data_IF_268696353827
#
_entry.id   IF_268696353827
#
_cell.length_a   1.000
_cell.length_b   1.000
_cell.length_c   1.000
_cell.angle_alpha   90.00
_cell.angle_beta   90.00
_cell.angle_gamma   90.00
#
_symmetry.space_group_name_H-M   'P 1'
#
loop_
_entity.id
_entity.type
_entity.pdbx_description
1 polymer ?
#
# COMPACT_ATOMS: atom_id res chain seq x y z
N UNK A 1 12.58 5.77 -18.75
CA UNK A 1 11.02 6.40 -19.24
C UNK A 1 10.66 7.00 -18.81
N UNK A 2 10.50 8.24 -18.27
CA UNK A 2 9.37 9.46 -18.20
C UNK A 2 7.93 9.03 -17.70
N UNK A 3 7.46 8.77 -16.98
CA UNK A 3 5.68 8.65 -16.56
C UNK A 3 5.13 9.54 -17.41
N UNK A 4 4.12 8.84 -18.39
CA UNK A 4 3.49 10.04 -18.75
C UNK A 4 2.02 10.30 -18.06
N UNK A 5 1.11 10.87 -18.31
CA UNK A 5 -0.34 11.34 -17.93
C UNK A 5 -1.60 10.05 -17.97
N UNK A 6 -1.17 9.60 -19.53
CA UNK A 6 -1.76 8.70 -20.10
C UNK A 6 -1.15 6.98 -19.32
N UNK A 7 -0.47 7.28 -18.68
CA UNK A 7 0.46 6.00 -18.04
C UNK A 7 -0.68 5.62 -16.82
N UNK A 8 -1.53 4.55 -17.06
CA UNK A 8 -2.52 4.01 -16.07
C UNK A 8 -1.08 2.72 -14.59
N UNK A 9 -1.66 3.86 -13.42
CA UNK A 9 -1.29 3.53 -12.33
C UNK A 9 -2.06 3.08 -11.35
N UNK A 10 -1.88 2.41 -10.51
CA UNK A 10 -2.55 1.15 -9.78
C UNK A 10 -2.44 0.98 -8.48
N UNK A 11 -3.23 0.97 -7.48
CA UNK A 11 -3.07 0.71 -6.17
C UNK A 11 -4.43 -0.18 -6.21
N UNK A 12 -3.38 -1.50 -5.24
CA UNK A 12 -4.25 -2.59 -5.14
C UNK A 12 -3.77 -3.34 -3.65
N UNK A 13 -4.80 -3.27 -3.26
CA UNK A 13 -5.38 -4.21 -1.83
C UNK A 13 -6.87 -3.94 -1.23
N UNK A 14 -6.27 -3.36 -0.15
CA UNK A 14 -7.56 -2.98 0.85
C UNK A 14 -7.66 -1.60 0.90
N UNK A 15 -9.37 -1.79 0.77
CA UNK A 15 -10.23 -0.60 0.91
C UNK A 15 -11.04 -0.76 2.39
N UNK A 16 -11.37 0.31 2.86
CA UNK A 16 -12.17 0.47 4.39
C UNK A 16 -12.65 1.74 4.63
N UNK A 17 -13.37 1.34 5.38
CA UNK A 17 -13.85 2.71 6.75
C UNK A 17 -12.68 2.04 7.94
N UNK A 18 -12.03 3.32 8.73
CA UNK A 18 -12.12 3.54 9.58
C UNK A 18 -13.11 4.30 10.25
N UNK A 19 -13.82 3.69 11.50
CA UNK A 19 -14.89 3.65 12.31
C UNK A 19 -14.47 4.04 13.63
N UNK A 20 -14.79 5.56 13.88
CA UNK A 20 -14.50 6.08 14.67
C UNK A 20 -16.00 6.33 15.95
N UNK A 21 -16.09 6.74 16.97
CA UNK A 21 -16.79 7.16 17.82
C UNK A 21 -17.85 8.02 17.06
N UNK A 22 -17.38 8.74 16.57
CA UNK A 22 -18.09 10.20 16.10
C UNK A 22 -18.56 10.05 14.75
N UNK A 23 -17.97 9.02 13.78
CA UNK A 23 -18.44 8.52 12.75
C UNK A 23 -17.24 7.94 11.42
N UNK A 24 -17.23 7.95 10.17
CA UNK A 24 -16.21 7.09 9.72
C UNK A 24 -15.38 7.88 8.76
N UNK A 25 -13.92 7.54 8.22
CA UNK A 25 -13.50 8.03 7.01
C UNK A 25 -12.98 6.78 6.49
N UNK A 26 -12.91 6.93 4.72
CA UNK A 26 -12.11 6.28 4.21
C UNK A 26 -10.96 5.86 4.60
N UNK A 27 -10.34 4.57 4.33
CA UNK A 27 -9.18 4.38 4.30
C UNK A 27 -8.61 3.35 3.47
N UNK A 28 -7.47 2.77 3.66
CA UNK A 28 -6.43 1.77 2.53
C UNK A 28 -5.80 2.71 2.18
N UNK A 29 -4.40 2.07 2.20
CA UNK A 29 -3.11 2.93 2.00
C UNK A 29 -3.11 2.36 0.30
N UNK A 30 -3.79 1.59 -0.42
CA UNK A 30 -4.09 1.97 -1.87
C UNK A 30 -4.80 2.94 -2.59
N UNK A 31 -5.66 3.15 -1.90
CA UNK A 31 -6.91 3.95 -2.62
C UNK A 31 -6.21 5.40 -2.15
N UNK A 32 -5.06 5.32 -1.46
CA UNK A 32 -5.13 6.47 -1.00
C UNK A 32 -3.76 6.86 -1.89
N UNK A 33 -2.86 6.29 -2.53
CA UNK A 33 -2.04 6.35 -3.11
C UNK A 33 -2.76 6.35 -4.38
N UNK A 34 -3.30 5.86 -4.82
CA UNK A 34 -4.49 5.89 -6.34
C UNK A 34 -4.86 7.34 -6.35
N UNK A 35 -5.48 7.64 -5.64
CA UNK A 35 -6.55 9.16 -4.97
C UNK A 35 -4.72 10.77 -5.22
N UNK A 36 -3.82 10.27 -4.32
CA UNK A 36 -2.73 11.28 -4.79
C UNK A 36 -2.45 11.05 -6.32
N UNK A 37 -1.94 10.11 -6.66
CA UNK A 37 -1.63 10.17 -8.52
C UNK A 37 -3.06 10.77 -9.09
N UNK A 38 -3.75 10.50 -9.29
CA UNK A 38 -4.93 11.01 -9.95
C UNK A 38 -4.62 12.87 -9.82
N UNK A 39 -4.58 13.19 -8.32
CA UNK A 39 -4.53 14.71 -8.66
C UNK A 39 -3.25 15.40 -9.11
N UNK A 40 -2.08 14.41 -9.46
CA UNK A 40 -0.73 14.73 -10.66
C UNK A 40 -1.57 14.23 -11.83
N UNK A 41 -2.46 14.02 -12.11
CA UNK A 41 -2.89 14.08 -13.53
C UNK A 41 -2.96 12.58 -14.15
N UNK A 42 -2.22 11.43 -13.56
CA UNK A 42 -2.36 10.45 -13.40
C UNK A 42 -3.72 9.89 -13.76
N UNK A 43 -3.66 8.57 -14.91
CA UNK A 43 -4.78 7.89 -14.54
C UNK A 43 -4.70 6.58 -13.46
N UNK A 44 -5.53 6.95 -12.58
CA UNK A 44 -5.36 6.06 -11.29
C UNK A 44 -6.04 5.66 -11.65
N UNK A 45 -6.03 4.22 -10.78
CA UNK A 45 -7.33 3.26 -10.59
C UNK A 45 -6.89 2.78 -9.27
N UNK A 46 -7.92 2.50 -8.66
CA UNK A 46 -8.11 1.55 -7.19
C UNK A 46 -8.45 -0.09 -7.91
N UNK A 47 -7.83 -0.93 -7.33
CA UNK A 47 -7.93 -2.29 -7.41
C UNK A 47 -8.20 -3.17 -5.93
N UNK A 48 -9.31 -3.37 -5.87
CA UNK A 48 -9.87 -4.15 -4.72
C UNK A 48 -11.35 -4.90 -4.43
N UNK A 49 -11.80 -5.52 -3.45
CA UNK A 49 -13.21 -5.53 -3.73
C UNK A 49 -14.15 -4.79 -2.26
N UNK A 50 -15.07 -5.06 -2.49
CA UNK A 50 -16.34 -4.20 -1.43
C UNK A 50 -17.38 -5.87 -1.44
N UNK A 51 -17.79 -5.91 0.18
CA UNK A 51 -19.14 -6.52 0.01
C UNK A 51 -20.58 -5.46 -0.62
N UNK A 52 -21.40 -6.24 -0.86
CA UNK A 52 -22.89 -6.21 -1.24
C UNK A 52 -23.83 -5.69 -0.36
N UNK A 53 -23.15 -4.68 0.37
CA UNK A 53 -23.30 -3.71 1.55
C UNK A 53 -23.30 -2.11 1.51
N UNK A 54 -24.28 -1.74 2.09
CA UNK A 54 -24.19 -0.15 2.12
C UNK A 54 -22.64 0.37 2.35
N UNK A 55 -22.11 -0.29 3.18
CA UNK A 55 -20.46 0.37 3.48
C UNK A 55 -19.46 0.48 1.64
N UNK A 56 -19.87 -0.64 1.19
CA UNK A 56 -19.27 -1.10 0.16
C UNK A 56 -20.27 -0.12 -1.12
N UNK A 57 -21.43 0.28 -1.43
CA UNK A 57 -21.87 1.51 -2.24
C UNK A 57 -21.11 2.61 -1.77
N UNK A 58 -21.29 2.87 -0.18
CA UNK A 58 -20.47 4.02 0.27
C UNK A 58 -19.04 4.26 -0.35
N UNK A 59 -18.32 3.24 -0.05
CA UNK A 59 -16.81 3.76 -0.95
C UNK A 59 -16.69 3.91 -2.34
N UNK A 60 -17.78 3.04 -3.10
CA UNK A 60 -17.69 3.42 -4.44
C UNK A 60 -18.35 5.13 -4.71
N UNK A 61 -18.95 5.31 -3.94
CA UNK A 61 -19.84 6.56 -4.19
C UNK A 61 -18.65 7.53 -3.79
N UNK A 62 -18.20 7.36 -3.15
CA UNK A 62 -16.91 8.35 -2.63
C UNK A 62 -15.51 8.61 -3.85
N UNK A 63 -15.88 7.20 -4.33
CA UNK A 63 -14.11 7.80 -5.60
C UNK A 63 -15.01 7.82 -6.78
N UNK A 64 -16.25 7.90 -6.70
CA UNK A 64 -17.00 8.85 -8.05
C UNK A 64 -16.85 9.94 -7.93
N UNK A 65 -17.19 10.60 -6.44
CA UNK A 65 -17.45 11.78 -5.96
C UNK A 65 -15.87 12.77 -5.92
N UNK A 66 -14.42 11.92 -5.82
CA UNK A 66 -13.49 12.26 -6.19
C UNK A 66 -12.91 11.72 -7.57
N UNK A 67 -13.57 11.51 -8.23
CA UNK A 67 -13.34 11.27 -10.02
C UNK A 67 -12.47 10.00 -9.99
N UNK A 68 -12.22 9.32 -9.28
CA UNK A 68 -11.14 8.15 -8.40
C UNK A 68 -11.27 6.82 -9.43
N UNK A 69 -11.21 6.63 -10.63
CA UNK A 69 -11.03 5.46 -11.62
C UNK A 69 -10.98 4.16 -10.58
N UNK A 70 -11.71 3.06 -10.82
CA UNK A 70 -11.87 1.74 -9.50
C UNK A 70 -11.62 0.23 -10.77
N UNK A 71 -11.49 -0.59 -10.19
CA UNK A 71 -12.11 -1.96 -10.71
C UNK A 71 -12.09 -2.79 -9.04
N UNK A 72 -13.37 -2.23 -8.58
CA UNK A 72 -13.92 -3.13 -7.63
C UNK A 72 -14.88 -4.21 -7.33
N UNK A 73 -14.21 -5.33 -7.28
CA UNK A 73 -15.46 -6.52 -7.07
C UNK A 73 -16.01 -6.44 -6.25
N UNK A 74 -17.62 -6.53 -5.97
CA UNK A 74 -18.38 -6.76 -5.07
C UNK A 74 -18.33 -8.72 -4.68
N UNK A 75 -17.78 -8.84 -3.81
CA UNK A 75 -17.84 -10.54 -3.07
C UNK A 75 -19.19 -10.65 -2.14
N UNK A 76 -19.13 -11.91 -1.64
CA UNK A 76 -20.14 -12.52 -0.69
C UNK A 76 -19.08 -12.41 0.80
N UNK A 77 -18.37 -10.97 0.91
CA UNK A 77 -18.13 -10.97 2.21
C UNK A 77 -18.41 -9.47 2.92
N UNK A 78 -18.29 -9.26 3.93
CA UNK A 78 -18.40 -7.27 4.52
C UNK A 78 -17.77 -6.91 3.91
N UNK A 79 -17.76 -5.61 3.44
CA UNK A 79 -16.64 -4.17 3.40
C UNK A 79 -15.92 -4.18 4.72
N UNK A 80 -14.70 -3.96 4.32
CA UNK A 80 -13.58 -4.17 5.35
C UNK A 80 -14.08 -2.59 6.40
N UNK A 81 -13.44 -2.88 7.49
CA UNK A 81 -13.73 -1.79 8.18
C UNK A 81 -12.58 -2.10 9.50
N UNK A 82 -12.02 -1.31 9.59
CA UNK A 82 -11.29 -0.96 11.31
C UNK A 82 -12.06 0.18 12.13
N UNK A 83 -11.83 -0.90 13.54
CA UNK A 83 -12.89 0.11 14.47
C UNK A 83 -11.87 0.70 15.13
N UNK A 84 -12.03 1.90 15.80
CA UNK A 84 -10.97 2.65 16.18
C UNK A 84 -11.44 3.30 17.28
N UNK A 85 -11.16 3.31 19.14
CA UNK A 85 -11.64 3.23 20.09
C UNK A 85 -10.52 3.74 20.79
N UNK A 86 -10.87 4.63 21.98
CA UNK A 86 -9.62 5.14 23.08
C UNK A 86 -9.74 3.88 24.13
N UNK A 87 -8.79 3.44 24.66
CA UNK A 87 -8.80 3.04 25.71
C UNK A 87 -8.80 4.41 26.98
N UNK A 88 -9.21 3.42 28.18
CA UNK A 88 -8.78 4.86 29.29
C UNK A 88 -7.91 5.49 29.41
N UNK A 89 -6.49 5.20 29.14
CA UNK A 89 -5.37 6.19 28.90
C UNK A 89 -5.80 7.30 27.27
N UNK A 90 -6.56 7.31 26.96
CA UNK A 90 -6.69 7.84 25.37
C UNK A 90 -6.01 7.13 24.43
N UNK A 91 -5.03 6.16 25.13
CA UNK A 91 -4.20 5.67 23.52
C UNK A 91 -5.36 5.20 22.51
N UNK A 92 -5.21 5.46 21.11
CA UNK A 92 -5.82 4.27 20.06
C UNK A 92 -6.14 2.92 20.53
N UNK A 93 -6.94 2.55 20.12
CA UNK A 93 -6.47 0.96 19.97
C UNK A 93 -7.32 0.46 18.52
N UNK A 94 -6.98 -0.17 17.43
CA UNK A 94 -7.21 -0.06 15.95
C UNK A 94 -8.03 -1.57 16.27
N UNK A 95 -8.90 -2.19 15.99
CA UNK A 95 -9.08 -3.09 15.57
C UNK A 95 -9.83 -3.38 14.11
N UNK A 96 -8.80 -4.39 13.16
CA UNK A 96 -8.61 -4.31 11.84
C UNK A 96 -9.58 -5.73 11.29
N UNK A 97 -10.83 -5.90 11.25
CA UNK A 97 -11.76 -6.91 11.45
C UNK A 97 -10.85 -8.13 9.99
N UNK A 98 -11.30 -9.12 10.25
CA UNK A 98 -10.62 -10.07 9.41
C UNK A 98 -12.17 -10.74 8.45
N UNK A 99 -11.41 -11.87 7.38
CA UNK A 99 -12.58 -12.04 6.86
C UNK A 99 -13.30 -11.46 6.04
N UNK A 100 -13.09 -10.53 5.48
CA UNK A 100 -13.63 -8.77 4.82
C UNK A 100 -13.39 -8.81 3.20
N UNK A 101 -14.10 -8.54 2.58
CA UNK A 101 -14.28 -8.20 1.12
C UNK A 101 -12.45 -7.91 0.49
N UNK A 102 -11.86 -6.86 0.96
CA UNK A 102 -10.25 -7.26 0.63
C UNK A 102 -9.37 -8.43 0.45
N UNK A 103 -10.02 -9.15 1.62
CA UNK A 103 -9.29 -10.39 1.81
C UNK A 103 -9.32 -11.31 0.70
N UNK A 104 -10.26 -10.78 -0.40
CA UNK A 104 -11.33 -12.23 -1.17
C UNK A 104 -11.67 -11.25 -2.79
N UNK A 105 -10.56 -10.58 -2.69
CA UNK A 105 -10.32 -10.10 -4.35
C UNK A 105 -10.20 -11.08 -5.61
N UNK A 106 -11.29 -11.36 -6.44
CA UNK A 106 -10.66 -12.37 -7.30
C UNK A 106 -10.12 -11.59 -8.73
N UNK A 107 -8.90 -12.55 -9.01
CA UNK A 107 -8.77 -12.23 -9.84
C UNK A 107 -9.29 -13.04 -11.76
N UNK A 108 -9.41 -12.07 -12.39
CA UNK A 108 -10.35 -11.72 -13.67
C UNK A 108 -9.62 -11.98 -15.13
N UNK A 109 -10.53 -12.05 -16.71
CA UNK A 109 -9.83 -12.06 -17.35
C UNK A 109 -9.44 -10.21 -17.64
N UNK A 110 -10.60 -9.53 -17.04
CA UNK A 110 -10.49 -8.26 -17.12
C UNK A 110 -9.23 -7.64 -16.32
N UNK A 111 -9.07 -8.21 -15.33
CA UNK A 111 -7.57 -7.75 -13.93
C UNK A 111 -6.34 -8.21 -14.84
N UNK A 112 -6.76 -8.86 -15.57
CA UNK A 112 -4.96 -9.29 -15.75
C UNK A 112 -4.67 -8.65 -17.57
N UNK A 113 -5.92 -7.99 -18.16
CA UNK A 113 -5.61 -6.86 -19.43
C UNK A 113 -5.28 -5.88 -18.64
N UNK A 114 -5.67 -5.46 -17.79
CA UNK A 114 -5.63 -4.29 -16.48
C UNK A 114 -3.79 -4.05 -16.23
N UNK A 115 -3.35 -5.58 -15.75
CA UNK A 115 -1.65 -5.56 -15.06
C UNK A 115 -0.93 -5.50 -16.54
N UNK A 116 -1.39 -6.13 -17.54
CA UNK A 116 -0.82 -5.88 -19.15
C UNK A 116 -0.40 -4.10 -19.08
N UNK A 117 -1.33 -3.32 -18.82
CA UNK A 117 -1.55 -1.96 -19.11
C UNK A 117 -0.78 -1.16 -18.29
N UNK A 118 -0.30 -1.69 -17.05
CA UNK A 118 -0.01 -0.86 -15.69
C UNK A 118 1.47 -0.45 -15.55
N UNK A 119 1.53 0.66 -15.44
CA UNK A 119 2.72 1.08 -15.62
C UNK A 119 3.36 1.05 -14.13
N UNK A 120 2.73 1.66 -13.31
CA UNK A 120 3.18 1.81 -11.77
C UNK A 120 2.22 0.80 -11.06
N UNK A 121 2.25 0.31 -10.20
CA UNK A 121 1.28 -0.37 -9.14
C UNK A 121 2.14 0.00 -7.45
N UNK A 122 1.25 0.08 -6.77
CA UNK A 122 1.69 0.15 -5.25
C UNK A 122 0.72 -1.01 -4.42
N UNK A 123 1.58 -1.68 -3.53
CA UNK A 123 0.80 -2.82 -2.90
C UNK A 123 1.80 -2.40 -1.32
N UNK A 124 0.92 -3.36 -0.77
CA UNK A 124 1.17 -3.78 0.47
C UNK A 124 1.31 -4.89 0.94
N UNK A 125 1.68 -4.89 2.21
CA UNK A 125 1.40 -6.64 3.25
C UNK A 125 0.69 -6.57 3.64
N UNK A 126 -0.33 -5.89 4.15
CA UNK A 126 -2.04 -6.55 4.92
C UNK A 126 -2.68 -6.83 3.77
N UNK A 127 -3.00 -6.28 2.72
CA UNK A 127 -4.05 -7.27 1.96
C UNK A 127 -3.40 -8.41 1.58
N UNK A 128 -2.46 -8.72 1.74
CA UNK A 128 -1.66 -10.20 1.46
C UNK A 128 -1.65 -11.11 2.56
N UNK A 129 -2.53 -10.90 3.99
CA UNK A 129 -2.52 -11.53 4.85
C UNK A 129 -3.24 -12.80 4.51
N UNK A 130 -4.31 -12.84 3.74
CA UNK A 130 -5.05 -14.25 3.08
C UNK A 130 -4.74 -14.96 1.86
N UNK A 131 -5.16 -15.84 1.69
CA UNK A 131 -4.31 -16.59 0.38
C UNK A 131 -5.13 -16.25 -0.74
N UNK A 132 -6.47 -15.30 -1.00
CA UNK A 132 -7.23 -15.23 -2.34
C UNK A 132 -6.72 -14.12 -2.71
N UNK A 133 -6.80 -12.84 -1.75
CA UNK A 133 -5.85 -11.26 -2.53
C UNK A 133 -4.53 -11.67 -2.92
N UNK A 134 -4.01 -12.23 -1.95
CA UNK A 134 -2.41 -12.60 -2.14
C UNK A 134 -2.25 -13.14 -3.39
N UNK A 135 -2.79 -14.22 -3.79
CA UNK A 135 -2.27 -14.95 -4.76
C UNK A 135 -3.09 -14.05 -6.25
N UNK A 136 -4.11 -13.19 -6.24
CA UNK A 136 -4.68 -12.46 -6.93
C UNK A 136 -3.14 -11.44 -7.10
N UNK A 137 -2.52 -10.90 -6.25
CA UNK A 137 -1.88 -9.42 -5.88
C UNK A 137 -0.94 -10.15 -7.01
N UNK A 138 -0.29 -11.54 -6.41
CA UNK A 138 0.77 -11.77 -7.37
C UNK A 138 0.84 -12.10 -8.51
N UNK A 139 -0.45 -12.68 -8.99
CA UNK A 139 -0.66 -12.90 -10.50
C UNK A 139 -0.48 -11.48 -11.49
N UNK A 140 -1.28 -10.24 -10.46
CA UNK A 140 -1.08 -9.02 -11.28
C UNK A 140 0.48 -8.62 -11.26
N UNK A 141 0.92 -8.89 -10.51
CA UNK A 141 2.21 -8.22 -10.43
C UNK A 141 3.33 -9.28 -11.86
N UNK A 142 2.68 -10.56 -11.66
CA UNK A 142 3.61 -11.32 -12.66
C UNK A 142 3.18 -10.82 -13.86
N UNK A 143 1.64 -10.07 -13.96
CA UNK A 143 1.35 -10.40 -15.51
C UNK A 143 2.29 -8.62 -15.82
N UNK A 144 2.10 -7.72 -14.88
CA UNK A 144 3.15 -6.55 -15.79
C UNK A 144 4.13 -7.01 -16.54
N UNK A 145 4.66 -5.87 -16.97
CA UNK A 145 5.74 -5.30 -17.86
C UNK A 145 6.63 -5.61 -16.94
N UNK A 146 7.73 -5.91 -17.69
CA UNK A 146 9.40 -6.11 -17.00
C UNK A 146 9.49 -4.54 -16.57
N UNK A 147 9.37 -3.78 -17.52
CA UNK A 147 9.97 -2.18 -17.52
C UNK A 147 9.23 -1.74 -16.18
N UNK A 148 7.99 -2.03 -15.82
CA UNK A 148 7.02 -1.55 -14.60
C UNK A 148 7.00 -1.16 -13.42
N UNK A 149 6.54 -0.20 -12.95
CA UNK A 149 7.39 -0.13 -11.64
C UNK A 149 6.16 -0.61 -10.55
N UNK A 150 7.19 -1.50 -10.10
CA UNK A 150 5.98 -2.14 -8.77
C UNK A 150 6.60 -1.36 -6.94
N UNK A 151 5.50 -0.79 -6.89
CA UNK A 151 6.46 0.16 -5.30
C UNK A 151 5.55 -0.66 -4.21
N UNK A 152 6.14 -1.34 -3.48
CA UNK A 152 6.05 -2.38 -2.37
C UNK A 152 6.13 -1.38 -1.15
N UNK A 153 4.74 -0.15 -0.52
CA UNK A 153 4.70 0.13 0.34
C UNK A 153 4.41 -1.10 1.47
N UNK A 154 5.97 -1.15 2.11
CA UNK A 154 5.31 -2.39 3.71
C UNK A 154 4.37 -2.20 4.55
N UNK A 155 4.31 -1.19 5.39
CA UNK A 155 3.24 -0.81 5.95
C UNK A 155 2.57 -2.26 6.81
N UNK A 156 3.70 -2.56 7.63
CA UNK A 156 3.17 -3.58 8.34
C UNK A 156 2.11 -2.86 9.34
N UNK A 157 1.30 -4.10 9.94
CA UNK A 157 0.29 -3.66 10.73
C UNK A 157 -0.19 -5.09 11.38
N UNK A 158 0.52 -4.85 12.81
CA UNK A 158 -0.20 -6.11 13.48
C UNK A 158 0.79 -6.95 13.14
N UNK A 159 -0.46 -8.16 13.36
CA UNK A 159 0.64 -9.54 12.91
C UNK A 159 0.25 -10.28 11.46
N UNK A 160 -0.21 -9.08 11.17
CA UNK A 160 -0.78 -9.18 9.68
C UNK A 160 -0.02 -9.71 8.64
N UNK A 161 1.29 -10.19 8.76
CA UNK A 161 2.18 -10.10 7.86
C UNK A 161 3.40 -11.86 8.57
N UNK A 162 3.85 -12.35 7.29
CA UNK A 162 4.72 -13.27 7.27
C UNK A 162 6.38 -13.07 6.85
N UNK A 163 7.09 -14.17 6.97
CA UNK A 163 8.17 -13.62 6.68
C UNK A 163 8.49 -14.43 4.92
N UNK A 164 7.50 -15.26 4.68
CA UNK A 164 7.07 -15.66 3.43
C UNK A 164 6.40 -14.27 2.31
N UNK A 165 5.31 -13.93 2.69
CA UNK A 165 5.13 -12.63 2.29
C UNK A 165 5.70 -11.51 1.97
N UNK A 166 6.53 -11.28 2.98
CA UNK A 166 7.38 -10.04 2.44
C UNK A 166 9.36 -10.37 1.99
N UNK A 167 9.29 -11.52 1.75
CA UNK A 167 10.40 -11.94 0.61
C UNK A 167 9.67 -12.55 -0.28
N UNK A 168 8.31 -13.03 -0.90
CA UNK A 168 7.91 -12.70 -2.59
C UNK A 168 7.73 -11.42 -2.78
N UNK A 169 7.07 -10.34 -1.47
CA UNK A 169 6.92 -9.00 -2.56
C UNK A 169 7.75 -8.69 -2.47
N UNK A 170 9.11 -8.72 -2.05
CA UNK A 170 10.62 -8.17 -2.02
C UNK A 170 11.42 -8.66 -3.43
N UNK A 171 11.06 -9.57 -3.53
CA UNK A 171 11.49 -9.78 -4.87
C UNK A 171 10.95 -9.65 -6.38
N UNK A 172 9.71 -9.19 -6.12
CA UNK A 172 8.96 -9.12 -6.76
C UNK A 172 8.66 -7.69 -7.32
N UNK A 173 9.14 -6.42 -6.19
CA UNK A 173 9.37 -5.31 -6.27
C UNK A 173 10.40 -4.74 -6.55
N UNK A 174 10.41 -3.20 -7.30
CA UNK A 174 11.74 -2.86 -7.71
C UNK A 174 11.56 -1.47 -7.03
N UNK A 175 11.18 -1.15 -6.23
CA UNK A 175 10.76 0.50 -5.32
C UNK A 175 10.67 -0.56 -3.99
N UNK A 176 11.29 0.38 -2.81
CA UNK A 176 11.02 -0.35 -1.89
C UNK A 176 10.38 0.84 -0.77
N UNK A 177 9.19 1.15 -0.28
CA UNK A 177 8.87 1.99 0.98
C UNK A 177 8.79 1.44 1.68
N UNK A 178 9.61 1.81 3.08
CA UNK A 178 9.32 1.60 4.63
C UNK A 178 9.46 2.84 5.26
N UNK A 179 9.55 2.56 6.65
CA UNK A 179 9.75 3.70 7.65
C UNK A 179 10.46 2.61 8.42
N UNK A 180 11.48 3.40 9.31
CA UNK A 180 12.74 3.33 10.19
C UNK A 180 12.28 2.36 11.12
N UNK A 181 11.54 2.04 11.65
CA UNK A 181 10.79 0.88 12.78
C UNK A 181 10.73 -0.05 11.61
N UNK A 182 9.84 -0.02 10.63
CA UNK A 182 10.17 -1.75 9.90
C UNK A 182 11.38 -2.21 9.05
N UNK A 183 11.99 -1.25 9.24
CA UNK A 183 13.49 -1.25 8.75
C UNK A 183 14.17 -2.45 10.01
N UNK A 184 14.42 -1.96 11.14
CA UNK A 184 14.54 -2.88 12.22
C UNK A 184 14.18 -3.81 12.24
N UNK A 185 12.80 -4.24 12.08
CA UNK A 185 11.96 -5.46 11.82
C UNK A 185 12.30 -6.48 10.80
N UNK A 186 12.61 -6.29 9.74
CA UNK A 186 13.29 -6.16 8.51
C UNK A 186 14.81 -7.06 8.52
N UNK A 187 15.40 -6.07 9.16
CA UNK A 187 17.06 -6.24 9.69
C UNK A 187 17.08 -7.82 10.37
N UNK A 188 16.20 -7.59 11.30
CA UNK A 188 16.12 -8.65 12.31
C UNK A 188 15.56 -10.14 11.52
N UNK A 189 14.25 -10.01 10.82
CA UNK A 189 13.66 -11.70 9.92
C UNK A 189 14.47 -11.60 8.81
N UNK A 190 15.48 -11.26 7.68
CA UNK A 190 16.21 -11.23 7.02
C UNK A 190 17.53 -11.31 7.37
N UNK A 191 18.01 -10.97 8.72
CA UNK A 191 18.97 -11.43 8.77
C UNK A 191 19.96 -10.43 8.70
N UNK A 192 20.26 -9.36 8.03
CA UNK A 192 21.16 -8.53 7.60
C UNK A 192 22.41 -7.99 8.19
N UNK A 193 23.39 -8.10 7.56
CA UNK A 193 24.69 -7.77 8.29
C UNK A 193 24.87 -6.46 8.48
N UNK A 194 24.69 -5.52 7.52
CA UNK A 194 24.81 -4.31 8.09
C UNK A 194 24.41 -3.61 9.35
N UNK A 195 25.27 -2.90 9.97
CA UNK A 195 24.46 -2.06 11.60
C UNK A 195 24.10 -1.32 11.11
N UNK A 196 24.86 -0.15 10.36
CA UNK A 196 24.01 1.35 10.41
C UNK A 196 22.64 1.67 9.57
N UNK A 197 21.75 2.18 10.10
CA UNK A 197 20.54 1.94 8.99
C UNK A 197 20.48 2.61 7.53
N UNK A 198 22.04 2.93 7.44
CA UNK A 198 22.54 3.62 5.84
C UNK A 198 23.10 2.25 4.74
N UNK A 199 23.71 1.59 5.88
CA UNK A 199 23.99 0.05 5.41
C UNK A 199 23.23 -0.92 5.39
N UNK A 200 22.00 -0.59 6.35
CA UNK A 200 21.00 -1.85 5.85
C UNK A 200 19.91 -1.85 4.54
N UNK A 201 20.18 -0.14 4.64
CA UNK A 201 19.02 -0.01 2.90
C UNK A 201 20.13 -0.24 1.74
N UNK A 202 21.44 0.04 2.13
CA UNK A 202 22.41 -0.32 0.80
C UNK A 202 22.26 -1.54 0.53
N UNK A 203 22.15 -2.47 1.56
CA UNK A 203 22.04 -4.18 1.93
C UNK A 203 20.59 -4.93 0.71
N UNK A 204 19.57 -3.71 0.98
CA UNK A 204 18.66 -4.26 0.53
C UNK A 204 18.41 -3.60 -0.83
N UNK A 205 19.45 -2.87 -1.15
CA UNK A 205 19.02 -2.26 -2.75
C UNK A 205 19.63 -3.43 -3.55
N UNK A 206 20.73 -3.89 -2.86
CA UNK A 206 21.51 -5.00 -3.69
C UNK A 206 20.79 -6.21 -3.56
N UNK A 207 20.65 -6.86 -2.15
CA UNK A 207 19.94 -8.24 -1.90
C UNK A 207 18.53 -8.47 -2.91
N UNK A 208 17.75 -7.57 -2.88
CA UNK A 208 16.13 -7.28 -3.85
C UNK A 208 17.22 -6.82 -5.28
N UNK A 209 17.81 -6.75 -5.95
CA UNK A 209 17.98 -5.42 -6.83
C UNK A 209 17.01 -4.43 -7.27
N UNK A 210 16.62 -3.56 -6.31
CA UNK A 210 16.08 -2.35 -6.44
C UNK A 210 16.59 -0.92 -7.02
N UNK A 211 15.72 -0.58 -7.51
CA UNK A 211 15.97 0.49 -8.32
C UNK A 211 15.80 2.08 -7.30
N UNK A 212 14.96 1.44 -6.48
CA UNK A 212 15.00 3.08 -5.37
C UNK A 212 14.50 2.35 -4.10
N UNK A 213 14.83 2.72 -2.87
CA UNK A 213 14.73 2.81 -1.64
C UNK A 213 14.14 3.79 -1.13
N UNK A 214 12.72 3.97 -0.55
CA UNK A 214 12.18 5.27 0.65
C UNK A 214 12.77 5.13 2.01
N UNK A 215 13.06 5.62 2.67
CA UNK A 215 13.00 5.61 3.99
C UNK A 215 12.12 6.61 4.96
N UNK A 216 11.31 6.37 5.02
CA UNK A 216 10.76 7.26 5.71
C UNK A 216 11.25 7.72 7.61
N UNK A 217 11.85 8.46 8.35
CA UNK A 217 12.16 8.75 9.10
C UNK A 217 10.83 9.48 10.40
N UNK A 218 9.97 9.89 9.80
CA UNK A 218 8.79 10.36 10.82
C UNK A 218 9.02 12.45 10.72
N UNK A 219 9.12 12.87 11.41
CA UNK A 219 9.41 14.15 11.25
C UNK A 219 10.45 14.83 10.81
N UNK A 220 11.90 14.26 10.91
CA UNK A 220 12.93 14.22 10.33
C UNK A 220 13.04 14.12 8.99
N UNK A 221 11.95 13.57 8.12
CA UNK A 221 12.01 13.74 6.84
C UNK A 221 11.93 11.94 6.17
N UNK A 222 12.99 11.75 4.72
CA UNK A 222 13.04 10.48 4.30
C UNK A 222 14.46 10.89 3.25
N UNK A 223 15.09 9.59 3.44
CA UNK A 223 16.15 9.27 2.62
C UNK A 223 15.21 8.68 1.11
N UNK A 224 16.21 8.88 0.04
CA UNK A 224 16.17 7.99 -1.00
C UNK A 224 16.97 7.43 -1.30
N UNK A 225 17.24 6.59 -1.74
CA UNK A 225 18.24 5.72 -1.91
C UNK A 225 18.02 5.37 -4.03
N UNK A 226 18.80 5.46 -4.62
CA UNK A 226 18.99 5.04 -6.19
C UNK A 226 20.36 4.83 -6.62
N UNK A 227 20.02 3.97 -7.10
CA UNK A 227 22.00 3.34 -8.50
C UNK A 227 22.49 3.51 -6.63
N UNK A 228 23.63 4.24 -6.76
CA UNK A 228 24.59 5.06 -5.99
C UNK A 228 24.49 5.80 -5.17
N UNK A 229 23.67 6.83 -5.23
CA UNK A 229 23.00 7.88 -4.53
C UNK A 229 22.23 7.70 -3.05
N UNK A 230 22.41 8.63 -2.71
CA UNK A 230 21.37 9.37 -1.40
C UNK A 230 20.85 10.38 -1.46
N UNK A 231 19.26 10.51 -1.49
CA UNK A 231 18.92 12.05 -1.26
C UNK A 231 18.52 12.23 0.13
N UNK A 232 18.17 13.84 0.54
CA UNK A 232 17.62 13.35 1.94
C UNK A 232 16.54 14.59 1.31
N UNK A 233 14.68 14.39 2.13
CA UNK A 233 13.70 15.03 2.49
C UNK A 233 13.67 15.64 3.11
N UNK A 234 13.51 17.37 3.54
CA UNK A 234 13.37 17.49 4.66
C UNK A 234 11.42 17.34 4.77
N UNK A 235 10.61 16.58 5.84
CA UNK A 235 9.40 16.74 5.80
C UNK A 235 9.02 17.97 5.75
N UNK A 236 7.59 18.33 4.83
CA UNK A 236 7.21 19.61 5.19
C UNK A 236 6.53 19.83 6.42
N UNK A 237 6.92 21.36 7.11
CA UNK A 237 6.47 21.66 8.52
C UNK A 237 5.24 22.83 8.18
N UNK A 238 4.01 21.70 7.96
CA UNK A 238 2.67 22.20 8.27
C UNK A 238 2.57 22.61 9.46
N UNK A 239 2.26 23.87 9.61
CA UNK A 239 1.80 24.84 11.27
C UNK A 239 0.20 23.40 11.21
N UNK A 240 0.12 22.92 12.13
CA UNK A 240 -1.09 22.21 12.16
C UNK A 240 -1.97 23.23 12.59
N UNK A 241 -3.12 24.15 11.94
CA UNK A 241 -3.99 24.92 12.57
C UNK A 241 -4.79 23.62 13.27
N UNK A 242 -4.95 23.90 14.54
CA UNK A 242 -6.62 23.43 14.98
C UNK A 242 -7.49 23.68 14.75
N UNK A 243 -7.98 22.50 13.98
CA UNK A 243 -9.22 22.10 13.20
C UNK A 243 -10.10 21.98 14.51
N UNK A 244 -10.64 22.95 15.03
CA UNK A 244 -12.07 22.50 15.90
C UNK A 244 -13.15 21.86 14.90
#
# INVERSE_FOLDING_TARGET
HVMMNNDIIVGIGEVLWDVFPEGKRIGGAPANFAYHMSQFGFDSRVVSAVGEDVLGDEILENFNEKGLRYWVERVPFPTGTVEVTLNEGGIPCYEIKQSVAWDNVPYTPELDRLACQTRCVCFGSLAQRNVVTRTTLNRFLDAMSGEAYKVFDINLRQHFYTMEVLKDSLVRCNILKLNDEELVILSELLELSEKSIEGKCWEMMKRFDLKVLILTCGVQGSYVFSGDTRSFLDTPHVKVVDTV
#
